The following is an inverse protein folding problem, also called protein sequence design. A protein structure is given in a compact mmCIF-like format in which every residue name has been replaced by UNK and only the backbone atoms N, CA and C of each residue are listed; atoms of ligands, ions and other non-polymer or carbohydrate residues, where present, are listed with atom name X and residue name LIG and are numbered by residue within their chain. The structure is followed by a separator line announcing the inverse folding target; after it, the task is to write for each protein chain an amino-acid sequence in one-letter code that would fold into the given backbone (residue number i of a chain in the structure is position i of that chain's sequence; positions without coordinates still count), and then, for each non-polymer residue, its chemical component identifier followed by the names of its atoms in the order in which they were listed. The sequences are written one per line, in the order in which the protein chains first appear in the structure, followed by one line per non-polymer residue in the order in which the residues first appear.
data_IF_482054761286
#
_entry.id   IF_482054761286
#
_cell.length_a   1.000
_cell.length_b   1.000
_cell.length_c   1.000
_cell.angle_alpha   90.00
_cell.angle_beta   90.00
_cell.angle_gamma   90.00
#
_symmetry.space_group_name_H-M   'P 1'
#
loop_
_entity.id
_entity.type
_entity.pdbx_description
1 polymer ?
#
# COMPACT_ATOMS: atom_id res chain seq x y z
N UNK A 1 -11.92 17.01 -6.96
CA UNK A 1 -11.84 15.72 -6.18
C UNK A 1 -10.06 14.93 -5.85
N UNK A 2 -9.83 14.66 -5.22
CA UNK A 2 -7.96 14.49 -5.30
C UNK A 2 -7.75 12.89 -5.01
N UNK A 3 -7.24 11.90 -5.19
CA UNK A 3 -6.39 11.12 -4.62
C UNK A 3 -5.10 10.89 -3.62
N UNK A 4 -5.53 9.81 -3.09
CA UNK A 4 -4.23 9.38 -2.28
C UNK A 4 -3.95 8.00 -1.94
N UNK A 5 -2.84 8.04 -2.93
CA UNK A 5 -2.05 6.23 -3.22
C UNK A 5 -1.29 6.11 -2.12
N UNK A 6 -1.15 4.83 -1.11
CA UNK A 6 -0.48 4.58 -0.01
C UNK A 6 0.40 3.56 -0.59
N UNK A 7 1.73 2.95 -0.99
CA UNK A 7 2.07 1.94 -1.02
C UNK A 7 1.70 0.77 -2.17
N UNK A 8 1.69 1.51 -3.12
CA UNK A 8 1.27 0.94 -4.63
C UNK A 8 2.46 -0.56 -4.89
N UNK A 9 1.78 -1.49 -4.95
CA UNK A 9 2.55 -2.55 -5.22
C UNK A 9 2.25 -3.15 -6.64
N UNK A 10 0.97 -2.36 -7.62
CA UNK A 10 0.73 -3.43 -8.93
C UNK A 10 1.47 -2.01 -9.99
N UNK A 11 2.44 -2.99 -10.70
CA UNK A 11 3.12 -2.51 -11.78
C UNK A 11 2.53 -2.55 -12.74
N UNK A 12 1.30 -2.88 -13.07
CA UNK A 12 0.50 -3.07 -14.50
C UNK A 12 0.90 -4.77 -15.02
N UNK A 13 0.25 -5.23 -15.74
CA UNK A 13 0.45 -7.19 -16.32
C UNK A 13 0.38 -7.95 -15.37
N UNK A 14 -0.04 -9.11 -16.08
CA UNK A 14 -0.22 -10.20 -14.88
C UNK A 14 0.82 -10.23 -13.54
N UNK A 15 0.31 -10.51 -12.61
CA UNK A 15 0.49 -11.00 -11.46
C UNK A 15 2.03 -12.01 -11.27
N UNK A 16 3.06 -11.90 -11.26
CA UNK A 16 3.66 -13.32 -10.91
C UNK A 16 3.13 -14.09 -9.89
N UNK A 17 3.25 -15.28 -10.20
CA UNK A 17 2.72 -16.59 -9.69
C UNK A 17 3.16 -16.90 -8.01
N UNK A 18 4.55 -16.24 -8.13
CA UNK A 18 5.32 -16.25 -6.75
C UNK A 18 4.47 -15.37 -6.35
N UNK A 19 4.10 -13.97 -6.10
CA UNK A 19 2.94 -13.42 -5.60
C UNK A 19 2.20 -13.55 -4.91
N UNK A 20 1.48 -14.09 -6.03
CA UNK A 20 0.39 -14.64 -5.51
C UNK A 20 0.36 -15.99 -4.81
N UNK A 21 1.58 -16.53 -4.71
CA UNK A 21 1.07 -17.67 -3.49
C UNK A 21 1.51 -17.35 -2.45
N UNK A 22 2.25 -16.04 -2.21
CA UNK A 22 2.64 -15.51 -1.06
C UNK A 22 0.95 -14.85 -0.27
N UNK A 23 0.28 -14.15 -1.11
CA UNK A 23 -1.54 -14.25 -1.01
C UNK A 23 -1.94 -15.53 -0.15
N UNK A 24 -1.38 -16.60 -0.90
CA UNK A 24 -2.23 -17.74 -0.73
C UNK A 24 -1.69 -17.96 0.96
N UNK A 25 -0.43 -18.12 1.03
CA UNK A 25 -0.12 -18.62 2.24
C UNK A 25 -0.61 -17.52 3.40
N UNK A 26 -1.07 -16.06 3.27
CA UNK A 26 -0.83 -15.58 4.53
C UNK A 26 -2.43 -15.99 4.66
N UNK A 27 -3.37 -15.98 3.68
CA UNK A 27 -5.05 -16.00 3.09
C UNK A 27 -5.04 -17.56 4.45
N UNK A 28 -4.34 -18.68 3.56
CA UNK A 28 -3.93 -20.29 4.39
C UNK A 28 -3.58 -19.95 6.00
N UNK A 29 -2.72 -19.06 6.17
CA UNK A 29 -2.52 -18.97 7.91
C UNK A 29 -3.20 -18.32 8.65
N UNK A 30 -4.29 -17.10 8.03
CA UNK A 30 -5.24 -16.65 8.40
C UNK A 30 -6.29 -17.60 9.01
N UNK A 31 -6.83 -18.73 8.42
CA UNK A 31 -7.48 -19.81 8.06
C UNK A 31 -7.70 -20.61 9.34
N UNK A 32 -5.60 -20.91 9.10
CA UNK A 32 -6.01 -22.19 10.02
C UNK A 32 -5.20 -22.02 11.46
N UNK A 33 -4.77 -20.67 11.81
CA UNK A 33 -4.62 -20.19 13.50
C UNK A 33 -4.70 -19.23 13.35
N UNK A 34 -5.76 -18.34 12.82
CA UNK A 34 -5.88 -16.68 13.17
C UNK A 34 -4.69 -15.90 12.51
N UNK A 35 -4.87 -14.83 13.38
CA UNK A 35 -3.69 -13.55 13.59
C UNK A 35 -2.16 -14.40 13.45
N UNK A 36 -1.91 -15.51 14.43
CA UNK A 36 -1.02 -16.17 15.06
C UNK A 36 -0.40 -16.62 13.25
N UNK A 37 -1.31 -17.77 12.82
CA UNK A 37 -1.00 -17.90 11.47
C UNK A 37 -0.54 -16.45 10.42
N UNK A 38 -1.53 -16.06 10.52
CA UNK A 38 -1.33 -14.83 9.67
C UNK A 38 0.12 -14.11 9.83
N UNK A 39 0.37 -13.96 11.06
CA UNK A 39 1.85 -13.28 11.08
C UNK A 39 2.96 -14.31 11.25
N UNK A 40 3.07 -15.78 11.39
CA UNK A 40 4.22 -16.65 10.98
C UNK A 40 4.01 -17.09 9.03
N UNK A 41 3.10 -17.03 8.46
CA UNK A 41 3.12 -16.81 6.98
C UNK A 41 3.50 -15.19 6.26
N UNK A 42 3.78 -14.19 7.04
CA UNK A 42 4.54 -13.27 6.20
C UNK A 42 5.77 -13.47 6.13
N UNK A 43 6.53 -14.54 6.55
CA UNK A 43 7.69 -14.84 6.47
C UNK A 43 9.09 -13.75 6.94
N UNK A 44 10.24 -13.92 7.18
CA UNK A 44 11.50 -13.21 7.30
C UNK A 44 11.03 -11.38 7.26
N UNK A 45 11.52 -10.80 7.56
CA UNK A 45 11.57 -9.53 7.50
C UNK A 45 13.13 -8.98 8.26
N UNK A 46 13.75 -7.87 7.89
CA UNK A 46 14.48 -7.35 8.46
C UNK A 46 14.94 -7.13 9.56
N UNK A 47 15.69 -8.07 10.56
CA UNK A 47 15.91 -7.87 11.44
C UNK A 47 15.53 -6.78 13.03
N UNK A 48 15.94 -5.84 12.08
CA UNK A 48 15.13 -4.42 13.05
C UNK A 48 13.57 -4.02 12.93
N UNK A 49 13.15 -4.33 11.82
CA UNK A 49 11.47 -4.07 11.68
C UNK A 49 10.99 -5.25 12.07
N UNK A 50 11.46 -6.29 12.41
CA UNK A 50 10.91 -7.60 12.79
C UNK A 50 9.49 -7.26 13.88
N UNK A 51 10.29 -7.20 15.04
CA UNK A 51 9.21 -7.07 16.48
C UNK A 51 8.16 -5.93 15.91
N UNK A 52 8.11 -4.95 15.24
CA UNK A 52 7.49 -3.76 14.74
C UNK A 52 6.31 -4.26 13.78
N UNK A 53 6.85 -5.09 12.90
CA UNK A 53 6.22 -5.53 11.91
C UNK A 53 5.00 -6.80 12.80
N UNK A 54 5.69 -7.70 13.26
CA UNK A 54 4.77 -8.31 13.65
C UNK A 54 3.49 -7.40 14.89
N UNK A 55 3.88 -6.57 15.66
CA UNK A 55 3.13 -6.05 16.56
C UNK A 55 2.29 -5.11 15.72
N UNK A 56 2.52 -4.17 14.91
CA UNK A 56 1.68 -3.60 14.08
C UNK A 56 0.74 -4.53 13.28
N UNK A 57 1.16 -5.39 12.46
CA UNK A 57 0.40 -6.39 12.12
C UNK A 57 -0.74 -7.38 13.06
N UNK A 58 -0.32 -7.47 13.89
CA UNK A 58 -1.57 -7.78 15.29
C UNK A 58 -2.32 -7.06 15.64
N UNK A 59 -2.00 -5.68 15.67
CA UNK A 59 -2.87 -4.65 16.07
C UNK A 59 -3.79 -4.36 15.25
N UNK A 60 -3.02 -4.25 13.98
CA UNK A 60 -3.91 -4.13 12.42
C UNK A 60 -5.32 -4.93 12.26
N UNK A 61 -4.41 -6.58 12.23
CA UNK A 61 -5.58 -7.00 12.47
C UNK A 61 -6.74 -8.00 13.41
N UNK A 62 -6.16 -7.32 14.47
CA UNK A 62 -7.39 -7.46 15.40
C UNK A 62 -8.20 -6.52 15.25
N UNK A 63 -8.45 -5.59 14.65
CA UNK A 63 -9.42 -4.67 13.82
C UNK A 63 -10.53 -5.14 12.92
N UNK A 64 -10.61 -6.67 12.59
CA UNK A 64 -11.62 -7.15 11.75
C UNK A 64 -12.47 -7.61 12.58
N UNK A 65 -13.42 -7.84 12.14
CA UNK A 65 -14.24 -8.30 12.74
C UNK A 65 -14.93 -9.89 12.22
N UNK A 66 -14.34 -9.74 11.07
CA UNK A 66 -14.72 -11.33 10.37
C UNK A 66 -13.19 -11.25 9.25
N UNK A 67 -12.62 -12.35 10.02
CA UNK A 67 -10.42 -13.06 9.80
C UNK A 67 -10.96 -13.90 8.32
N UNK A 68 -12.06 -13.94 7.94
CA UNK A 68 -12.80 -15.10 7.28
C UNK A 68 -12.73 -14.68 5.60
N UNK A 69 -13.71 -13.52 5.59
CA UNK A 69 -13.55 -12.09 4.79
C UNK A 69 -12.08 -11.48 4.20
N UNK A 70 -11.06 -11.33 5.46
CA UNK A 70 -10.17 -10.83 5.28
C UNK A 70 -9.06 -11.85 4.47
N UNK A 71 -9.10 -13.23 4.85
CA UNK A 71 -8.83 -14.46 4.10
C UNK A 71 -8.99 -14.57 2.44
N UNK A 72 -10.55 -14.58 2.57
CA UNK A 72 -11.44 -14.30 0.95
C UNK A 72 -10.49 -13.19 0.58
N UNK A 73 -10.58 -11.94 0.55
CA UNK A 73 -10.04 -10.98 0.13
C UNK A 73 -8.61 -10.76 -0.11
N UNK A 74 -7.32 -11.48 0.67
CA UNK A 74 -6.36 -11.79 0.70
C UNK A 74 -6.17 -12.75 -0.64
N UNK A 75 -7.01 -13.34 -1.08
CA UNK A 75 -7.60 -14.19 -2.24
C UNK A 75 -7.41 -13.55 -3.52
N UNK A 76 -8.65 -13.17 -3.51
CA UNK A 76 -9.09 -12.27 -4.51
C UNK A 76 -8.82 -10.94 -5.01
N UNK A 77 -8.25 -9.88 -4.48
CA UNK A 77 -7.63 -8.40 -4.56
C UNK A 77 -6.56 -8.58 -5.31
N UNK A 78 -5.68 -9.89 -4.97
CA UNK A 78 -4.33 -8.98 -5.73
C UNK A 78 -4.36 -9.60 -7.12
N UNK A 79 -5.60 -10.52 -7.35
CA UNK A 79 -5.89 -11.34 -8.93
C UNK A 79 -6.87 -10.03 -9.52
N UNK A 80 -7.38 -9.59 -8.39
CA UNK A 80 -8.28 -8.26 -9.71
C UNK A 80 -7.55 -7.42 -10.52
N UNK A 81 -6.51 -7.13 -10.62
CA UNK A 81 -5.48 -6.16 -11.86
C UNK A 81 -6.56 -5.14 -11.74
N UNK A 82 -6.35 -4.39 -11.33
CA UNK A 82 -6.85 -2.91 -11.20
C UNK A 82 -7.05 -2.11 -12.56
N UNK A 83 -5.68 -2.59 -13.15
CA UNK A 83 -5.38 -1.52 -14.79
C UNK A 83 -4.64 -2.65 -15.36
N UNK A 84 -4.82 -2.66 -16.77
CA UNK A 84 -3.73 -3.71 -17.42
C UNK A 84 -2.07 -3.16 -17.72
N UNK A 85 -2.03 -1.79 -17.96
CA UNK A 85 -0.69 -1.10 -18.16
C UNK A 85 -0.35 -0.16 -17.56
N UNK A 86 0.68 0.62 -16.94
CA UNK A 86 0.33 2.03 -16.09
C UNK A 86 -0.58 3.04 -17.71
N UNK A 87 0.26 2.66 -18.45
CA UNK A 87 -0.51 3.66 -19.50
C UNK A 87 -2.02 4.33 -19.32
N UNK A 88 -2.78 3.30 -18.64
CA UNK A 88 -3.98 3.80 -18.11
C UNK A 88 -4.13 4.66 -17.28
N UNK A 89 -3.29 4.35 -16.39
CA UNK A 89 -3.20 5.76 -15.16
C UNK A 89 -3.08 7.57 -16.36
N UNK A 90 -2.78 7.45 -17.33
CA UNK A 90 -2.56 8.68 -17.43
C UNK A 90 -4.27 9.41 -17.45
N UNK A 91 -5.04 8.40 -17.56
CA UNK A 91 -6.57 8.81 -17.86
C UNK A 91 -7.01 9.88 -16.35
N UNK A 92 -6.14 9.30 -15.33
CA UNK A 92 -6.28 9.87 -14.25
C UNK A 92 -5.83 11.64 -13.73
N UNK A 93 -6.79 12.38 -14.45
CA UNK A 93 -6.86 13.59 -13.93
C UNK A 93 -7.00 14.47 -12.97
N UNK A 94 -7.15 13.74 -12.09
CA UNK A 94 -7.41 14.10 -10.38
C UNK A 94 -6.02 14.28 -10.03
N UNK A 95 -5.56 15.39 -9.08
CA UNK A 95 -4.24 15.42 -8.50
C UNK A 95 -3.92 14.14 -7.48
N UNK A 96 -2.81 13.54 -7.23
CA UNK A 96 -2.53 12.79 -7.06
C UNK A 96 -1.49 12.76 -6.16
N UNK A 97 -1.48 12.21 -4.39
CA UNK A 97 -0.16 11.99 -3.86
C UNK A 97 0.06 10.15 -3.74
N UNK A 98 1.24 10.34 -4.68
CA UNK A 98 1.66 8.85 -4.21
C UNK A 98 2.41 8.79 -2.76
N UNK A 99 2.53 7.79 -2.18
CA UNK A 99 3.13 7.60 -1.19
C UNK A 99 4.19 6.53 -1.53
N UNK A 100 5.01 6.32 -1.35
CA UNK A 100 6.48 5.78 -1.46
C UNK A 100 6.09 4.89 -0.09
N UNK A 101 7.41 3.57 0.21
CA UNK A 101 8.45 3.23 1.17
C UNK A 101 9.51 2.88 0.53
N UNK A 102 10.22 3.14 1.05
CA UNK A 102 11.87 2.61 0.98
C UNK A 102 11.45 0.82 1.44
N UNK A 103 12.37 0.12 0.60
CA UNK A 103 12.00 -1.35 0.21
C UNK A 103 12.51 -1.92 1.96
N UNK A 104 13.40 -1.64 2.42
CA UNK A 104 14.34 -2.11 3.65
C UNK A 104 13.05 -2.34 4.40
N UNK A 105 12.11 -2.00 4.85
CA UNK A 105 11.38 -2.16 5.69
C UNK A 105 10.04 -3.15 5.32
N UNK A 106 9.78 -2.51 3.99
CA UNK A 106 8.43 -2.75 3.30
C UNK A 106 8.73 -3.23 2.16
N UNK A 107 9.20 -4.63 1.90
CA UNK A 107 9.43 -4.74 0.40
C UNK A 107 8.15 -5.27 -0.29
N UNK A 108 7.65 -5.62 -0.07
CA UNK A 108 5.91 -5.80 -0.79
C UNK A 108 5.70 -4.58 -1.25
N UNK A 109 6.20 -3.43 -1.11
CA UNK A 109 5.81 -2.21 -1.71
C UNK A 109 7.06 -1.48 -2.36
N UNK A 110 7.41 -1.99 -3.25
CA UNK A 110 9.17 -1.58 -3.88
C UNK A 110 8.54 -0.27 -4.26
N UNK A 111 9.57 0.84 -4.50
CA UNK A 111 9.76 2.37 -4.50
C UNK A 111 9.43 2.12 -5.78
N UNK A 112 9.83 1.46 -6.55
CA UNK A 112 10.21 1.48 -8.09
C UNK A 112 8.88 1.71 -8.62
N UNK A 113 7.54 1.15 -7.91
CA UNK A 113 6.12 0.64 -8.52
C UNK A 113 5.69 2.29 -7.97
N UNK A 114 6.14 3.09 -6.93
CA UNK A 114 5.18 4.38 -6.58
C UNK A 114 6.01 5.54 -7.74
N UNK A 115 7.38 5.29 -8.09
CA UNK A 115 8.06 6.16 -9.55
C UNK A 115 6.70 6.24 -10.59
N UNK A 116 7.00 4.97 -11.17
CA UNK A 116 6.58 5.01 -12.09
C UNK A 116 5.28 4.94 -11.83
N UNK A 117 3.87 4.79 -11.00
CA UNK A 117 3.01 5.45 -10.81
C UNK A 117 2.99 7.17 -11.22
N UNK A 118 3.98 7.78 -10.54
CA UNK A 118 3.97 9.53 -10.41
C UNK A 118 4.64 9.82 -11.41
N UNK A 119 5.11 8.96 -12.42
CA UNK A 119 5.73 9.34 -13.49
C UNK A 119 4.31 9.02 -14.71
N UNK A 120 3.81 7.63 -14.63
CA UNK A 120 2.60 8.01 -15.19
C UNK A 120 0.87 8.60 -15.02
N UNK A 121 0.70 9.18 -13.73
CA UNK A 121 -0.37 10.21 -13.36
C UNK A 121 0.64 11.36 -13.48
N UNK A 122 -0.38 12.12 -15.01
CA UNK A 122 -0.32 13.53 -14.60
C UNK A 122 0.21 14.80 -14.00
N UNK A 123 -1.19 14.54 -12.98
CA UNK A 123 -0.93 15.36 -11.50
C UNK A 123 -0.64 14.83 -10.24
N UNK A 124 0.69 14.18 -10.62
CA UNK A 124 1.33 13.57 -9.23
C UNK A 124 2.48 14.09 -8.78
N UNK A 125 2.48 13.68 -7.09
CA UNK A 125 3.25 14.38 -6.16
C UNK A 125 3.69 12.79 -5.72
N UNK A 126 4.86 12.36 -5.52
CA UNK A 126 5.59 11.18 -4.97
C UNK A 126 6.63 11.88 -3.68
N UNK A 127 5.99 11.29 -2.53
CA UNK A 127 6.18 11.68 -1.31
C UNK A 127 7.24 9.96 -0.45
N UNK A 128 8.36 10.23 -0.08
CA UNK A 128 8.34 9.02 0.76
C UNK A 128 9.16 9.23 1.64
N UNK A 129 9.29 8.41 3.31
CA UNK A 129 10.03 8.95 4.34
C UNK A 129 11.24 8.82 4.28
N UNK A 130 12.62 9.78 4.96
CA UNK A 130 13.74 9.16 4.80
C UNK A 130 14.68 8.01 4.44
N UNK A 131 15.02 7.29 3.95
CA UNK A 131 16.13 6.24 4.11
C UNK A 131 16.74 6.02 5.08
N UNK A 132 16.01 4.61 6.03
CA UNK A 132 16.59 4.04 7.00
C UNK A 132 15.55 4.53 7.84
N UNK A 133 14.58 5.17 8.28
CA UNK A 133 13.38 5.74 8.49
C UNK A 133 12.40 4.57 8.51
N UNK A 134 11.12 4.19 9.25
CA UNK A 134 10.20 3.62 9.47
C UNK A 134 9.58 3.89 7.94
N UNK A 135 8.43 2.91 7.45
CA UNK A 135 7.70 3.61 6.76
C UNK A 135 7.39 4.62 6.64
N UNK A 136 6.66 5.80 5.56
CA UNK A 136 5.81 7.02 5.86
C UNK A 136 4.17 6.40 6.38
N UNK A 137 4.12 5.72 5.39
CA UNK A 137 2.76 4.65 5.86
C UNK A 137 2.16 3.85 7.12
N UNK A 138 3.15 4.07 8.21
CA UNK A 138 3.62 3.08 9.49
C UNK A 138 3.34 3.93 10.38
N UNK A 139 3.52 5.13 9.94
CA UNK A 139 3.28 7.27 10.66
C UNK A 139 2.05 7.35 10.88
N UNK A 140 1.27 7.15 11.37
CA UNK A 140 -0.16 7.56 10.93
C UNK A 140 -0.31 9.20 11.10
N UNK A 141 0.64 9.74 12.24
CA UNK A 141 0.37 10.80 12.51
C UNK A 141 1.28 12.52 11.43
N UNK A 142 2.50 11.32 10.85
CA UNK A 142 3.04 11.95 9.78
C UNK A 142 2.18 12.40 8.72
N UNK A 143 1.76 10.42 8.21
CA UNK A 143 1.04 10.46 6.98
C UNK A 143 0.21 11.68 6.76
N UNK A 144 -1.03 11.55 8.12
CA UNK A 144 -2.07 12.54 8.14
C UNK A 144 -1.89 13.80 7.60
N UNK A 145 -0.44 14.39 8.20
CA UNK A 145 -0.02 15.62 8.12
C UNK A 145 -0.22 16.14 6.72
N UNK A 146 0.83 14.64 5.71
CA UNK A 146 1.11 14.97 4.45
C UNK A 146 -0.21 14.77 3.50
N UNK A 147 -1.38 13.84 3.98
CA UNK A 147 -2.70 14.40 3.20
C UNK A 147 -2.54 15.32 3.21
N UNK A 148 -3.11 15.93 4.88
CA UNK A 148 -3.66 17.51 4.87
C UNK A 148 -3.22 18.33 4.22
N UNK A 149 -1.81 18.31 4.31
CA UNK A 149 -0.71 19.76 3.51
C UNK A 149 -1.29 19.47 1.52
N UNK A 150 -1.27 18.31 1.41
CA UNK A 150 -1.44 18.17 -0.12
C UNK A 150 -3.48 18.53 -0.62
N UNK A 151 -3.70 18.38 0.50
CA UNK A 151 -5.24 18.64 0.07
C UNK A 151 -5.53 19.90 0.97
N UNK A 152 -4.56 20.98 0.96
CA UNK A 152 -4.28 22.08 1.28
C UNK A 152 -3.93 22.81 0.42
N UNK A 153 -3.19 22.70 -0.27
CA UNK A 153 -2.69 23.25 -1.58
C UNK A 153 -4.03 23.97 -2.99
N UNK A 154 -3.82 25.10 -3.57
CA UNK A 154 -4.51 25.69 -4.50
C UNK A 154 -5.20 24.91 -5.37
N UNK A 155 -4.40 23.92 -6.23
CA UNK A 155 -5.16 22.87 -7.03
C UNK A 155 -6.01 22.32 -6.45
N UNK A 156 -5.85 21.61 -5.37
CA UNK A 156 -6.43 20.50 -4.58
C UNK A 156 -7.94 20.99 -4.16
N UNK A 157 -7.74 22.33 -3.43
CA UNK A 157 -8.88 22.98 -2.59
C UNK A 157 -9.36 23.59 -3.38
N UNK A 158 -8.85 24.54 -4.67
CA UNK A 158 -10.41 24.31 -5.97
C UNK A 158 -10.87 23.59 -6.13
N UNK A 159 -10.32 22.53 -6.93
CA UNK A 159 -11.07 21.41 -7.59
C UNK A 159 -11.85 20.49 -6.15
N UNK A 160 -12.23 21.03 -4.92
CA UNK A 160 -12.62 20.21 -3.79
C UNK A 160 -13.89 21.30 -3.58
N UNK A 161 -13.74 22.03 -4.09
CA UNK A 161 -14.56 23.34 -3.66
C UNK A 161 -15.58 24.02 -4.79
N UNK A 162 -15.64 23.04 -5.43
CA UNK A 162 -16.11 22.93 -6.86
C UNK A 162 -16.82 24.31 -7.52
N UNK A 163 -15.66 24.97 -7.32
CA UNK A 163 -15.61 26.51 -8.39
C UNK A 163 -15.53 25.66 -9.79
#
# INVERSE_FOLDING_TARGET
AALVIVGPAVGGGEPEERSLAAWDALAAGLEQDGIDGFVAALGPHEPAWRETIERITRERMSLHRDLDAVARALRELPRSMPFGSLEELTAIEAPALVVASHDEADPGHPYAVAEAWAEALPNARLISEQRGSSPLAWQGGQLSREIADFLATDEVAERLSGD
#
